data_IF_107638348832
#
_entry.id   IF_107638348832
#
_cell.length_a   1.000
_cell.length_b   1.000
_cell.length_c   1.000
_cell.angle_alpha   90.00
_cell.angle_beta   90.00
_cell.angle_gamma   90.00
#
_symmetry.space_group_name_H-M   'P 1'
#
loop_
_entity.id
_entity.type
_entity.pdbx_description
1 polymer ?
#
# COMPACT_ATOMS: atom_id res chain seq x y z
N UNK A 1 -56.36 -19.68 -22.23
CA UNK A 1 -55.22 -19.36 -22.44
C UNK A 1 -54.51 -18.68 -21.87
N UNK A 2 -53.49 -19.02 -21.27
CA UNK A 2 -52.67 -17.93 -20.40
C UNK A 2 -51.27 -17.93 -21.03
N UNK A 3 -51.02 -16.58 -21.12
CA UNK A 3 -49.41 -16.68 -21.64
C UNK A 3 -48.81 -16.34 -20.43
N UNK A 4 -47.63 -17.32 -20.43
CA UNK A 4 -46.70 -16.71 -19.60
C UNK A 4 -45.75 -16.11 -19.62
N UNK A 5 -45.87 -15.01 -19.61
CA UNK A 5 -44.60 -13.84 -20.04
C UNK A 5 -43.39 -14.28 -19.04
N UNK A 6 -42.39 -14.86 -19.65
CA UNK A 6 -41.25 -15.09 -18.98
C UNK A 6 -40.73 -13.72 -17.88
N UNK A 7 -40.71 -13.55 -17.19
CA UNK A 7 -39.63 -11.97 -16.15
C UNK A 7 -38.42 -12.84 -16.42
N UNK A 8 -37.88 -11.59 -17.77
CA UNK A 8 -36.42 -11.67 -17.97
C UNK A 8 -35.78 -10.81 -16.79
N UNK A 9 -35.87 -11.85 -15.68
CA UNK A 9 -34.42 -11.40 -14.99
C UNK A 9 -33.68 -10.46 -15.32
N UNK A 10 -33.46 -9.28 -15.50
CA UNK A 10 -32.25 -8.39 -16.18
C UNK A 10 -30.88 -8.85 -15.05
N UNK A 11 -29.89 -9.38 -15.10
CA UNK A 11 -29.07 -9.84 -13.97
C UNK A 11 -28.18 -8.06 -14.71
N UNK A 12 -28.57 -7.45 -13.64
CA UNK A 12 -27.51 -6.87 -13.68
C UNK A 12 -26.26 -6.58 -13.02
N UNK A 13 -24.75 -7.42 -14.04
CA UNK A 13 -23.93 -7.70 -13.32
C UNK A 13 -23.50 -6.45 -13.43
N UNK A 14 -23.46 -5.86 -12.04
CA UNK A 14 -23.06 -4.70 -11.95
C UNK A 14 -21.16 -5.37 -12.07
N UNK A 15 -20.43 -4.73 -12.43
CA UNK A 15 -19.29 -5.45 -13.16
C UNK A 15 -18.05 -5.26 -12.48
N UNK A 16 -17.65 -6.15 -11.58
CA UNK A 16 -16.58 -6.70 -10.89
C UNK A 16 -14.89 -6.09 -11.99
N UNK A 17 -15.43 -5.76 -13.33
CA UNK A 17 -14.42 -5.30 -14.18
C UNK A 17 -14.01 -4.03 -13.59
N UNK A 18 -15.39 -2.87 -12.86
CA UNK A 18 -15.03 -1.47 -12.73
C UNK A 18 -13.48 -1.85 -11.41
N UNK A 19 -13.71 -2.61 -10.83
CA UNK A 19 -13.32 -2.48 -9.58
C UNK A 19 -11.56 -3.48 -9.28
N UNK A 20 -12.35 -3.86 -10.33
CA UNK A 20 -10.65 -4.63 -10.75
C UNK A 20 -9.78 -3.90 -11.61
N UNK A 21 -10.54 -3.03 -12.76
CA UNK A 21 -9.53 -2.13 -13.56
C UNK A 21 -8.99 -0.57 -12.56
N UNK A 22 -9.78 -0.18 -11.30
CA UNK A 22 -9.48 0.88 -10.45
C UNK A 22 -8.01 -0.05 -9.99
N UNK A 23 -8.28 -1.01 -9.52
CA UNK A 23 -6.88 -2.05 -8.56
C UNK A 23 -5.70 -1.59 -9.71
N UNK A 24 -5.89 -2.25 -10.91
CA UNK A 24 -4.70 -2.23 -11.70
C UNK A 24 -4.55 -1.01 -12.02
N UNK A 25 -5.16 -0.25 -12.34
CA UNK A 25 -4.77 1.48 -12.64
C UNK A 25 -3.99 1.89 -11.67
N UNK A 26 -4.50 1.72 -10.28
CA UNK A 26 -3.64 1.65 -8.97
C UNK A 26 -2.38 1.35 -8.17
N UNK A 27 -2.50 -0.04 -8.68
CA UNK A 27 -0.96 -0.58 -9.17
C UNK A 27 0.13 0.08 -9.96
N UNK A 28 -0.27 0.18 -11.11
CA UNK A 28 0.33 0.36 -12.30
C UNK A 28 1.12 1.76 -11.64
N UNK A 29 0.04 2.89 -10.75
CA UNK A 29 0.45 4.09 -10.29
C UNK A 29 1.26 3.45 -9.36
N UNK A 30 1.44 2.80 -8.30
CA UNK A 30 2.62 2.63 -7.40
C UNK A 30 3.78 1.81 -8.29
N UNK A 31 3.73 1.42 -9.22
CA UNK A 31 4.95 0.99 -9.28
C UNK A 31 6.24 1.85 -9.72
N UNK A 32 7.04 1.85 -9.50
CA UNK A 32 8.56 2.46 -10.28
C UNK A 32 9.61 2.50 -9.20
N UNK A 33 10.55 3.24 -8.95
CA UNK A 33 11.37 3.71 -8.07
C UNK A 33 10.91 5.25 -7.49
N UNK A 34 11.22 5.00 -6.46
CA UNK A 34 11.14 6.13 -5.14
C UNK A 34 11.59 6.19 -4.22
N UNK A 35 12.37 7.50 -3.85
CA UNK A 35 13.07 8.07 -2.79
C UNK A 35 12.44 8.50 -1.38
N UNK A 36 12.89 8.06 -0.45
CA UNK A 36 11.89 8.67 0.59
C UNK A 36 12.39 9.89 0.88
N UNK A 37 11.49 10.58 1.33
CA UNK A 37 11.01 12.03 1.59
C UNK A 37 11.36 12.28 3.43
N UNK A 38 10.75 11.62 3.99
CA UNK A 38 10.50 10.94 5.35
C UNK A 38 9.80 9.68 5.95
N UNK A 39 10.95 9.43 7.15
CA UNK A 39 10.12 7.91 7.77
C UNK A 39 10.14 8.34 9.30
N UNK A 40 9.38 7.35 9.87
CA UNK A 40 9.65 6.87 11.65
C UNK A 40 8.09 5.66 11.57
N UNK A 41 8.96 5.58 13.18
CA UNK A 41 8.38 4.20 13.73
C UNK A 41 7.89 4.38 14.67
N UNK A 42 6.79 4.32 15.62
CA UNK A 42 6.36 4.65 17.01
C UNK A 42 6.75 6.12 17.79
N UNK A 43 6.64 7.18 17.15
CA UNK A 43 6.44 8.49 17.06
C UNK A 43 8.18 8.77 17.34
N UNK A 44 8.90 7.77 16.72
CA UNK A 44 10.53 8.13 16.52
C UNK A 44 10.49 8.77 15.16
N UNK A 45 11.34 9.64 14.31
CA UNK A 45 11.43 9.80 13.04
C UNK A 45 12.77 9.22 13.08
N UNK A 46 12.90 8.70 11.53
CA UNK A 46 13.95 8.74 11.25
C UNK A 46 15.54 9.39 10.96
N UNK A 47 16.49 8.80 11.19
CA UNK A 47 17.31 9.96 10.77
C UNK A 47 17.78 10.57 9.59
N UNK A 48 17.94 11.98 9.39
CA UNK A 48 18.12 12.53 8.01
C UNK A 48 18.67 11.52 7.20
N UNK A 49 20.06 10.84 8.00
CA UNK A 49 21.43 10.01 6.68
C UNK A 49 20.65 9.06 6.62
N UNK A 50 19.98 8.42 7.25
CA UNK A 50 19.14 7.13 6.69
C UNK A 50 18.10 7.55 5.56
N UNK A 51 16.97 8.20 5.72
CA UNK A 51 16.28 8.94 5.14
C UNK A 51 16.77 8.96 3.42
N UNK A 52 18.08 9.88 3.49
CA UNK A 52 18.72 10.43 2.34
C UNK A 52 18.90 8.39 1.69
N UNK A 53 19.17 7.82 2.25
CA UNK A 53 19.50 6.70 1.06
C UNK A 53 18.54 5.71 0.97
N UNK A 54 17.21 5.98 1.69
CA UNK A 54 16.00 4.68 1.63
C UNK A 54 15.38 5.15 0.27
N UNK A 55 15.08 3.72 -0.29
CA UNK A 55 14.79 3.84 -1.78
C UNK A 55 13.37 2.70 -1.62
N UNK A 56 12.38 2.88 -2.62
CA UNK A 56 11.81 1.49 -2.83
C UNK A 56 11.47 1.31 -4.54
N UNK A 57 11.42 0.43 -4.57
CA UNK A 57 10.88 -0.25 -5.93
C UNK A 57 9.90 -1.11 -5.82
N UNK A 58 8.70 -0.54 -6.86
CA UNK A 58 7.96 -1.70 -6.69
C UNK A 58 7.77 -2.18 -8.04
N UNK A 59 7.25 -3.43 -8.27
CA UNK A 59 7.45 -3.95 -9.93
C UNK A 59 6.26 -5.44 -9.33
N UNK A 60 5.07 -5.43 -10.15
CA UNK A 60 4.81 -6.73 -10.39
C UNK A 60 3.77 -7.29 -8.68
N UNK A 61 3.20 -6.39 -8.40
CA UNK A 61 2.81 -6.49 -7.02
C UNK A 61 4.23 -6.95 -5.87
N UNK A 62 5.65 -6.21 -5.89
CA UNK A 62 6.35 -6.79 -5.07
C UNK A 62 6.85 -5.21 -4.69
N UNK A 63 6.73 -5.32 -3.48
CA UNK A 63 8.38 -4.19 -2.66
C UNK A 63 9.15 -4.56 -2.14
N UNK A 64 10.09 -3.89 -2.85
CA UNK A 64 11.68 -3.78 -2.17
C UNK A 64 12.31 -2.62 -1.54
N UNK A 65 12.44 -2.18 -0.69
CA UNK A 65 13.20 -1.26 0.71
C UNK A 65 14.01 -1.79 0.87
N UNK A 66 15.43 -0.74 0.19
CA UNK A 66 17.08 -0.57 0.99
C UNK A 66 16.97 0.72 1.53
N UNK A 67 18.53 0.60 2.11
CA UNK A 67 18.72 1.53 2.98
C UNK A 67 20.64 1.74 2.56
N UNK A 68 20.97 2.23 1.73
CA UNK A 68 22.50 2.50 1.72
C UNK A 68 22.77 1.26 0.74
N UNK A 69 21.89 0.53 -0.16
CA UNK A 69 22.15 -0.76 -0.98
C UNK A 69 21.73 -1.65 -0.09
N UNK A 70 21.58 -2.02 0.83
CA UNK A 70 20.83 -3.12 1.39
C UNK A 70 19.56 -3.30 1.60
N UNK A 71 18.77 -4.61 1.04
CA UNK A 71 17.88 -4.85 1.02
C UNK A 71 17.62 -4.79 2.62
N UNK A 72 16.05 -3.85 3.10
CA UNK A 72 15.27 -3.89 4.66
C UNK A 72 14.59 -5.25 4.39
N UNK A 73 13.87 -5.12 3.39
CA UNK A 73 12.82 -5.92 3.24
C UNK A 73 12.03 -6.13 1.98
N UNK A 74 11.28 -6.82 1.85
CA UNK A 74 10.39 -7.00 0.51
C UNK A 74 9.25 -7.54 1.16
N UNK A 75 8.08 -7.48 0.24
CA UNK A 75 6.54 -7.42 0.71
C UNK A 75 6.30 -7.60 -1.14
N UNK A 76 5.07 -9.06 -0.66
CA UNK A 76 4.13 -8.82 -1.45
C UNK A 76 3.02 -8.00 -1.10
N UNK A 77 1.90 -6.88 -1.94
CA UNK A 77 1.30 -6.18 -1.93
C UNK A 77 0.06 -6.25 -2.76
N UNK A 78 -1.02 -5.70 -1.85
CA UNK A 78 -2.65 -6.20 -2.45
C UNK A 78 -2.78 -4.63 -1.68
N UNK A 79 -3.96 -4.21 -2.27
CA UNK A 79 -4.74 -2.38 -2.21
C UNK A 79 -6.11 -2.73 -2.86
N UNK A 80 -6.67 -1.94 -1.72
CA UNK A 80 -8.43 -1.51 -1.56
C UNK A 80 -8.73 0.08 -1.76
N UNK A 81 -8.59 0.78 -3.55
CA UNK A 81 -8.75 1.99 -3.32
C UNK A 81 -9.92 2.18 -3.31
N UNK A 82 -11.14 1.22 -3.07
CA UNK A 82 -12.30 1.28 -2.45
C UNK A 82 -12.67 2.47 -1.07
N UNK A 83 -12.02 1.68 -0.24
CA UNK A 83 -11.33 2.13 1.29
C UNK A 83 -11.42 3.55 1.12
N UNK A 84 -11.70 4.25 1.97
CA UNK A 84 -11.02 5.72 3.05
C UNK A 84 -10.70 5.66 3.89
N UNK A 85 -9.65 5.86 4.59
CA UNK A 85 -8.14 5.93 3.20
C UNK A 85 -8.11 4.69 2.43
N UNK A 86 -7.79 5.19 1.21
CA UNK A 86 -7.32 3.59 0.60
C UNK A 86 -6.61 2.36 1.60
N UNK A 87 -6.58 0.98 1.31
CA UNK A 87 -6.16 -0.12 2.38
C UNK A 87 -4.80 -0.42 1.10
N UNK A 88 -3.92 -0.61 2.03
CA UNK A 88 -2.84 -1.61 1.57
C UNK A 88 -2.11 -2.79 2.56
N UNK A 89 -2.21 -3.94 2.02
CA UNK A 89 -1.25 -4.97 3.09
C UNK A 89 -0.19 -5.44 2.37
N UNK A 90 0.74 -5.12 3.23
CA UNK A 90 2.21 -5.84 3.07
C UNK A 90 2.20 -7.58 3.56
N UNK A 91 2.52 -8.42 2.83
CA UNK A 91 2.70 -9.82 2.84
C UNK A 91 4.30 -9.92 3.04
N UNK A 92 4.78 -10.11 4.11
CA UNK A 92 6.61 -9.79 4.16
C UNK A 92 7.19 -11.68 3.51
N UNK A 93 7.86 -10.80 2.87
CA UNK A 93 8.79 -12.18 2.15
C UNK A 93 10.06 -11.79 2.53
N UNK A 94 10.83 -10.95 2.87
CA UNK A 94 11.70 -10.96 3.73
C UNK A 94 12.06 -9.94 4.51
N UNK A 95 12.59 -9.50 5.25
CA UNK A 95 13.16 -8.88 6.42
C UNK A 95 13.12 -9.70 8.13
N UNK A 96 12.67 -8.50 9.14
CA UNK A 96 12.31 -8.91 10.30
C UNK A 96 11.20 -9.90 10.23
N UNK A 97 10.03 -9.00 9.92
CA UNK A 97 9.11 -9.20 9.89
C UNK A 97 8.66 -10.44 8.90
N UNK A 98 9.13 -11.45 8.32
CA UNK A 98 8.92 -12.45 7.10
C UNK A 98 7.80 -13.71 7.41
N UNK A 99 7.01 -13.64 6.51
CA UNK A 99 5.57 -14.21 6.98
C UNK A 99 4.67 -13.64 7.53
N UNK A 100 4.89 -12.44 7.93
CA UNK A 100 3.92 -12.17 8.46
C UNK A 100 3.14 -10.92 7.93
N UNK A 101 1.79 -10.15 7.90
CA UNK A 101 1.49 -9.05 7.21
C UNK A 101 1.10 -8.04 8.08
N UNK A 102 1.68 -7.21 7.59
CA UNK A 102 1.02 -5.78 7.79
C UNK A 102 -0.21 -5.07 7.17
N UNK A 103 -1.16 -4.91 7.96
CA UNK A 103 -2.00 -3.87 7.44
C UNK A 103 -2.00 -2.25 7.62
N UNK A 104 -1.96 -1.60 6.48
CA UNK A 104 -1.72 -0.08 6.39
C UNK A 104 -2.72 0.16 5.46
N UNK A 105 -2.98 2.15 4.89
CA UNK A 105 -3.26 2.59 4.17
C UNK A 105 -2.25 3.60 3.64
N UNK A 106 -2.53 4.13 2.30
CA UNK A 106 -1.68 4.81 1.07
C UNK A 106 -2.69 5.57 0.92
N UNK A 107 -1.81 7.21 0.37
CA UNK A 107 -2.28 8.20 -0.15
C UNK A 107 -1.60 8.14 -1.41
N UNK A 108 -2.16 8.04 -2.19
CA UNK A 108 -1.38 8.31 -3.60
C UNK A 108 -1.61 10.03 -4.25
N UNK A 109 -0.57 11.18 -4.64
CA UNK A 109 -0.60 12.55 -4.94
C UNK A 109 0.13 12.68 -5.98
N UNK A 110 -0.12 12.24 -7.44
CA UNK A 110 0.91 12.75 -8.07
C UNK A 110 2.28 11.42 -7.75
N UNK A 111 3.17 12.71 -7.82
CA UNK A 111 4.76 11.52 -7.77
C UNK A 111 4.95 11.59 -6.57
N UNK A 112 4.00 11.82 -5.18
CA UNK A 112 4.76 11.61 -4.19
C UNK A 112 2.91 10.53 -3.39
N UNK A 113 3.81 9.79 -2.63
CA UNK A 113 3.04 8.63 -2.07
C UNK A 113 3.40 8.26 -0.31
N UNK A 114 2.91 8.22 0.32
CA UNK A 114 2.59 8.23 2.08
C UNK A 114 2.24 6.69 2.40
N UNK A 115 2.23 6.34 3.17
CA UNK A 115 1.96 5.38 3.36
C UNK A 115 2.07 5.46 5.25
N UNK A 116 1.31 4.26 5.89
CA UNK A 116 1.31 3.80 7.23
C UNK A 116 0.53 2.87 7.53
N UNK A 117 1.82 1.70 8.35
CA UNK A 117 1.19 0.91 8.57
C UNK A 117 1.39 0.30 10.46
N UNK A 118 0.31 -0.88 10.25
CA UNK A 118 0.46 -1.01 11.84
C UNK A 118 0.94 -2.58 11.85
N UNK A 119 2.17 -2.64 13.24
CA UNK A 119 2.50 -3.66 13.69
C UNK A 119 2.04 -5.62 13.09
N UNK A 120 2.43 -6.07 12.77
CA UNK A 120 1.74 -7.62 12.43
C UNK A 120 0.31 -7.97 14.06
N UNK A 121 -0.42 -7.84 13.36
CA UNK A 121 -1.68 -8.78 14.46
C UNK A 121 -2.28 -7.50 14.83
N UNK A 122 -2.08 -6.13 14.59
CA UNK A 122 -2.10 -4.78 15.00
C UNK A 122 -3.50 -4.65 13.73
N UNK A 123 -4.49 -3.37 14.03
CA UNK A 123 -5.50 -2.69 13.59
C UNK A 123 -5.13 -2.44 12.07
N UNK A 124 -5.91 -1.97 11.12
CA UNK A 124 -5.82 -1.22 10.62
C UNK A 124 -5.63 0.25 10.56
N UNK A 125 -4.88 0.98 10.38
CA UNK A 125 -4.41 2.69 10.69
C UNK A 125 -5.62 3.11 9.94
N UNK A 126 -6.10 4.09 10.62
CA UNK A 126 -7.40 5.11 10.17
C UNK A 126 -7.22 6.25 9.62
N UNK A 127 -5.56 7.06 10.26
CA UNK A 127 -4.72 7.73 9.65
C UNK A 127 -3.64 8.23 9.49
N UNK A 128 -3.10 8.91 8.86
CA UNK A 128 -1.82 8.96 8.85
C UNK A 128 -0.75 9.58 10.03
N UNK A 129 -0.54 8.69 10.93
CA UNK A 129 0.20 9.03 12.24
C UNK A 129 0.43 8.06 12.79
N UNK A 130 1.60 7.88 13.46
CA UNK A 130 2.51 7.44 13.91
C UNK A 130 3.21 7.80 15.16
N UNK A 131 2.37 8.02 16.28
CA UNK A 131 2.28 8.13 17.43
C UNK A 131 3.14 7.61 18.09
N UNK A 132 4.24 7.93 19.36
CA UNK A 132 4.93 6.87 20.45
C UNK A 132 3.67 5.95 21.44
N UNK A 133 3.68 4.95 21.21
CA UNK A 133 2.67 3.34 21.67
C UNK A 133 2.11 3.21 20.52
N UNK A 134 1.65 3.58 19.55
CA UNK A 134 1.21 3.11 18.33
C UNK A 134 1.54 1.84 17.80
N UNK A 135 3.17 1.46 17.60
CA UNK A 135 3.72 0.55 17.11
C UNK A 135 3.34 0.35 15.41
N UNK A 136 3.09 2.19 15.19
CA UNK A 136 3.05 1.92 13.66
C UNK A 136 4.23 2.95 12.54
N UNK A 137 3.87 2.47 11.55
CA UNK A 137 4.93 2.73 10.62
C UNK A 137 4.60 4.36 10.01
N UNK A 138 5.05 5.67 9.81
CA UNK A 138 4.61 6.02 8.39
C UNK A 138 5.76 6.32 7.60
N UNK A 139 5.53 6.47 6.54
CA UNK A 139 6.93 7.01 5.24
C UNK A 139 6.17 7.63 4.20
N UNK A 140 7.34 8.49 3.84
CA UNK A 140 6.41 9.70 2.50
C UNK A 140 7.84 9.05 1.23
N UNK A 141 7.14 9.08 0.19
CA UNK A 141 8.29 8.94 -0.72
C UNK A 141 8.23 9.50 -2.26
N UNK A 142 8.64 9.75 -2.78
CA UNK A 142 8.80 10.89 -3.92
C UNK A 142 9.20 9.97 -5.10
N UNK A 143 8.19 9.91 -6.21
CA UNK A 143 8.71 9.03 -7.41
C UNK A 143 10.13 9.65 -7.78
N UNK A 144 11.04 9.04 -8.63
CA UNK A 144 12.31 9.38 -9.14
C UNK A 144 12.08 9.74 -10.57
N UNK A 145 12.59 10.88 -10.99
CA UNK A 145 13.09 11.66 -12.07
C UNK A 145 13.65 10.64 -12.91
N UNK A 146 13.05 9.93 -14.04
CA UNK A 146 13.33 8.88 -15.11
C UNK A 146 14.56 10.25 -16.08
#
# INVERSE_FOLDING_TARGET
>A
MRLLVPAIAVLVLVSASGAQDAVKKEMAQLEGEWSMVSGGANGVALPEATVKTGKRVAKDGETTITFGGQVYFKARFSIDPTKKPKAIDYAMTEGPTKGKTHLGIYELDGDTVKFCFAAPGGERPTDFTAREGSQRTLSVWKRDKK
#
